data_IF_961339882798
#
_entry.id   IF_961339882798
#
_cell.length_a   1.000
_cell.length_b   1.000
_cell.length_c   1.000
_cell.angle_alpha   90.00
_cell.angle_beta   90.00
_cell.angle_gamma   90.00
#
_symmetry.space_group_name_H-M   'P 1'
#
loop_
_entity.id
_entity.type
_entity.pdbx_description
1 polymer ?
#
# COMPACT_ATOMS: atom_id res chain seq x y z
N UNK A 1 23.98 -14.60 1.98
CA UNK A 1 22.84 -15.04 2.39
C UNK A 1 22.14 -13.61 2.97
N UNK A 2 21.32 -13.54 1.84
CA UNK A 2 20.00 -12.51 2.50
C UNK A 2 19.10 -12.63 3.55
N UNK A 3 19.66 -11.72 4.27
CA UNK A 3 19.03 -11.90 5.81
C UNK A 3 17.29 -11.54 5.78
N UNK A 4 16.15 -12.68 6.36
CA UNK A 4 14.89 -11.98 6.08
C UNK A 4 14.70 -11.18 6.71
N UNK A 5 13.85 -10.12 6.45
CA UNK A 5 13.83 -8.91 6.89
C UNK A 5 11.45 -8.70 6.78
N UNK A 6 11.50 -8.22 7.75
CA UNK A 6 9.77 -7.73 7.89
C UNK A 6 9.93 -6.24 7.18
N UNK A 7 9.30 -5.93 6.08
CA UNK A 7 8.64 -4.59 5.80
C UNK A 7 7.26 -3.99 5.80
N UNK A 8 7.60 -2.97 6.66
CA UNK A 8 6.07 -1.94 6.92
C UNK A 8 6.51 -1.05 5.82
N UNK A 9 6.21 -0.41 4.61
CA UNK A 9 6.26 0.09 3.62
C UNK A 9 5.07 0.92 3.45
N UNK A 10 4.55 2.70 3.63
CA UNK A 10 3.94 3.90 3.45
C UNK A 10 4.03 4.28 2.29
N UNK A 11 3.30 4.22 1.19
CA UNK A 11 3.10 4.76 -0.10
C UNK A 11 1.81 6.09 -0.45
N UNK A 12 0.56 5.60 -0.61
CA UNK A 12 -0.22 6.90 -0.68
C UNK A 12 -1.50 6.23 -1.33
N UNK A 13 -2.53 6.44 -0.77
CA UNK A 13 -4.40 6.40 -1.33
C UNK A 13 -3.93 7.10 -2.56
N UNK A 14 -4.83 6.48 -4.00
CA UNK A 14 -4.96 6.30 -5.23
C UNK A 14 -3.82 6.62 -5.93
N UNK A 15 -2.90 5.27 -5.68
CA UNK A 15 -1.44 4.76 -6.73
C UNK A 15 -2.07 4.85 -7.78
N UNK A 16 -3.57 3.94 -7.80
CA UNK A 16 -3.98 3.65 -9.44
C UNK A 16 -4.68 4.63 -10.15
N UNK A 17 -4.54 5.56 -9.86
CA UNK A 17 -5.26 6.79 -10.38
C UNK A 17 -3.60 7.69 -11.22
N UNK A 18 -4.21 7.19 -12.58
CA UNK A 18 -2.87 7.49 -13.39
C UNK A 18 -3.05 9.03 -14.73
N UNK A 19 -4.25 9.52 -14.49
CA UNK A 19 -5.49 10.26 -15.98
C UNK A 19 -5.14 11.36 -14.98
N UNK A 20 -5.07 11.76 -13.85
CA UNK A 20 -4.88 12.88 -13.36
C UNK A 20 -4.19 14.04 -14.20
N UNK A 21 -3.53 14.84 -14.32
CA UNK A 21 -3.26 16.26 -14.92
C UNK A 21 -1.87 16.14 -13.77
N UNK A 22 -1.90 16.13 -12.58
CA UNK A 22 -0.55 16.07 -11.95
C UNK A 22 -0.08 15.33 -11.90
N UNK A 23 -0.35 13.83 -12.11
CA UNK A 23 0.19 12.83 -11.86
C UNK A 23 1.21 12.48 -13.06
N UNK A 24 0.43 12.68 -14.72
CA UNK A 24 0.83 12.82 -15.62
C UNK A 24 2.02 13.99 -15.70
N UNK A 25 2.35 14.73 -14.48
CA UNK A 25 3.16 15.88 -15.01
C UNK A 25 4.18 15.52 -13.92
N UNK A 26 4.01 14.71 -13.02
CA UNK A 26 5.33 14.23 -11.65
C UNK A 26 5.51 12.96 -11.64
N UNK A 27 4.46 12.14 -12.14
CA UNK A 27 4.64 10.38 -11.56
C UNK A 27 4.99 10.05 -10.49
N UNK A 28 4.81 11.13 -9.18
CA UNK A 28 4.80 10.54 -7.90
C UNK A 28 3.81 9.55 -7.53
N UNK A 29 2.52 8.98 -7.93
CA UNK A 29 2.05 7.91 -8.01
C UNK A 29 2.42 6.70 -8.54
N UNK A 30 3.31 6.74 -9.98
CA UNK A 30 3.10 5.49 -10.60
C UNK A 30 4.97 5.02 -9.76
N UNK A 31 5.47 6.06 -9.76
CA UNK A 31 7.29 5.83 -8.71
C UNK A 31 6.64 5.22 -7.33
N UNK A 32 5.32 5.87 -6.34
CA UNK A 32 4.80 5.16 -5.31
C UNK A 32 4.93 3.65 -5.74
N UNK A 33 3.95 3.34 -6.68
CA UNK A 33 3.39 1.93 -7.27
C UNK A 33 4.50 1.09 -7.76
N UNK A 34 5.63 1.33 -8.33
CA UNK A 34 6.67 0.71 -8.79
C UNK A 34 7.37 0.18 -7.60
N UNK A 35 8.07 1.02 -6.48
CA UNK A 35 8.14 0.62 -5.16
C UNK A 35 7.29 -0.48 -4.37
N UNK A 36 6.25 -0.07 -4.34
CA UNK A 36 5.40 -0.86 -4.09
C UNK A 36 5.43 -2.91 -4.88
N UNK A 37 5.41 -3.01 -6.21
CA UNK A 37 6.12 -3.91 -7.30
C UNK A 37 7.16 -4.73 -6.61
N UNK A 38 8.51 -3.58 -6.29
CA UNK A 38 9.70 -4.23 -5.90
C UNK A 38 9.69 -5.00 -4.80
N UNK A 39 8.88 -4.31 -3.74
CA UNK A 39 8.56 -4.79 -2.15
C UNK A 39 7.80 -6.14 -2.39
N UNK A 40 7.01 -6.20 -2.89
CA UNK A 40 6.30 -7.47 -3.47
C UNK A 40 7.58 -8.50 -4.14
N UNK A 41 8.08 -8.06 -4.81
CA UNK A 41 8.84 -8.90 -5.85
C UNK A 41 10.11 -9.48 -4.91
N UNK A 42 10.74 -8.83 -4.15
CA UNK A 42 11.82 -8.82 -2.89
C UNK A 42 11.37 -10.39 -2.14
N UNK A 43 10.15 -10.58 -2.12
CA UNK A 43 10.24 -12.07 -1.57
C UNK A 43 10.30 -11.98 -0.09
N UNK A 44 10.61 -10.86 0.80
CA UNK A 44 10.44 -10.94 2.25
C UNK A 44 8.66 -10.28 2.50
N UNK A 45 8.92 -10.68 3.86
CA UNK A 45 7.19 -10.18 4.13
C UNK A 45 6.95 -8.84 4.34
N UNK A 46 5.83 -8.42 3.94
CA UNK A 46 5.51 -6.89 3.78
C UNK A 46 4.16 -6.96 4.60
N UNK A 47 4.17 -5.65 4.23
CA UNK A 47 2.63 -4.40 4.76
C UNK A 47 2.70 -3.49 4.24
N UNK A 48 2.09 -2.75 2.96
CA UNK A 48 1.71 -1.88 2.14
C UNK A 48 0.77 -1.22 2.91
N UNK A 49 1.01 0.01 3.44
CA UNK A 49 0.03 1.04 3.72
C UNK A 49 -0.04 2.24 2.73
N UNK A 50 -1.62 2.25 2.80
CA UNK A 50 -1.61 3.96 1.63
C UNK A 50 -2.70 4.28 1.85
N UNK A 51 -1.84 5.42 3.08
CA UNK A 51 -2.43 6.17 3.66
C UNK A 51 -3.69 6.97 2.95
N UNK A 52 -4.60 7.99 3.28
CA UNK A 52 -5.19 8.76 3.28
C UNK A 52 -4.79 10.44 3.16
N UNK A 53 -5.29 11.10 3.36
CA UNK A 53 -4.60 12.94 3.62
C UNK A 53 -4.79 13.35 5.13
N UNK A 54 -3.47 13.95 4.85
CA UNK A 54 -2.52 13.04 6.46
C UNK A 54 -3.13 14.40 7.26
N UNK A 55 -3.80 14.57 8.18
CA UNK A 55 -3.65 15.04 9.39
C UNK A 55 -5.39 16.14 9.25
N UNK A 56 -5.87 15.77 8.05
CA UNK A 56 -7.48 16.65 7.69
C UNK A 56 -8.24 16.11 8.31
N UNK A 57 -8.20 15.40 9.34
CA UNK A 57 -9.49 14.09 10.18
C UNK A 57 -9.92 14.99 10.91
N UNK A 58 -10.86 14.96 11.39
CA UNK A 58 -11.54 15.69 12.35
C UNK A 58 -11.14 15.42 13.88
N UNK A 59 -11.34 16.08 15.51
CA UNK A 59 -11.08 15.58 16.24
C UNK A 59 -11.94 14.33 16.85
N UNK A 60 -12.89 14.06 15.99
CA UNK A 60 -13.73 12.71 16.67
C UNK A 60 -13.70 11.75 15.42
N UNK A 61 -12.24 11.57 14.64
CA UNK A 61 -12.59 10.62 13.40
C UNK A 61 -11.17 9.95 13.92
N UNK A 62 -11.35 9.16 15.35
CA UNK A 62 -10.24 7.86 15.63
C UNK A 62 -10.33 6.78 15.11
N UNK A 63 -11.79 6.17 14.42
CA UNK A 63 -11.73 4.72 13.86
C UNK A 63 -11.47 4.69 12.90
N UNK A 64 -10.08 3.47 12.90
CA UNK A 64 -9.16 2.80 11.85
C UNK A 64 -9.94 1.99 10.68
N UNK A 65 -9.66 2.60 9.62
CA UNK A 65 -10.76 1.75 8.50
C UNK A 65 -9.58 1.38 7.64
N UNK A 66 -9.08 -0.03 6.95
CA UNK A 66 -8.72 -0.46 5.87
C UNK A 66 -9.52 -0.69 4.66
N UNK A 67 -9.31 -0.69 3.78
CA UNK A 67 -9.73 -0.63 2.39
C UNK A 67 -8.93 -1.03 1.53
N UNK A 68 -9.66 -1.95 0.49
CA UNK A 68 -8.70 -2.56 -0.77
C UNK A 68 -9.02 -2.52 -2.11
N UNK A 69 -8.60 -1.82 -3.09
CA UNK A 69 -8.08 -1.92 -4.19
C UNK A 69 -8.09 -0.78 -5.02
N UNK A 70 -7.72 0.34 -3.88
CA UNK A 70 -7.58 1.79 -4.32
C UNK A 70 -8.27 2.87 -5.25
N UNK A 71 -9.73 2.45 -4.61
CA UNK A 71 -10.92 2.82 -6.00
C UNK A 71 -11.53 4.28 -5.57
N UNK A 72 -10.27 5.18 -4.42
CA UNK A 72 -10.99 6.43 -4.44
C UNK A 72 -10.19 7.28 -4.74
N UNK A 73 -10.19 8.36 -5.77
CA UNK A 73 -9.18 8.82 -6.66
C UNK A 73 -9.91 10.50 -6.91
N UNK A 74 -10.74 10.99 -6.11
CA UNK A 74 -11.26 12.77 -6.06
C UNK A 74 -9.84 13.14 -6.25
N UNK A 75 -8.75 12.72 -5.35
CA UNK A 75 -7.65 13.85 -5.33
C UNK A 75 -8.06 14.97 -4.30
N UNK A 76 -8.74 14.57 -3.29
CA UNK A 76 -8.94 15.69 -2.23
C UNK A 76 -8.71 14.98 -1.03
N UNK A 77 -9.53 15.46 0.24
CA UNK A 77 -9.56 14.69 1.26
C UNK A 77 -10.98 13.53 1.20
N UNK A 78 -11.94 13.79 -0.04
CA UNK A 78 -12.85 13.10 0.02
C UNK A 78 -12.66 11.97 -0.20
N UNK A 79 -11.54 11.01 -0.40
CA UNK A 79 -10.44 9.95 -0.58
C UNK A 79 -10.19 8.86 0.70
N UNK A 80 -10.45 10.11 1.67
CA UNK A 80 -10.28 9.82 3.35
C UNK A 80 -9.43 10.56 3.82
N UNK A 81 -9.18 10.63 5.07
CA UNK A 81 -8.06 11.29 6.21
C UNK A 81 -7.30 10.60 7.19
N UNK A 82 -6.24 10.67 7.68
CA UNK A 82 -5.85 10.19 8.62
C UNK A 82 -4.80 10.87 9.43
N UNK A 83 -4.79 10.87 11.10
CA UNK A 83 -4.11 11.45 11.47
C UNK A 83 -2.14 10.53 10.95
N UNK A 84 -1.11 11.81 11.38
CA UNK A 84 0.13 10.94 11.50
C UNK A 84 -0.09 9.89 12.60
N UNK A 85 -0.46 10.01 13.73
CA UNK A 85 -0.44 8.92 14.63
C UNK A 85 -0.66 8.20 14.67
N UNK A 86 -2.35 7.96 14.39
CA UNK A 86 -2.77 6.72 13.15
C UNK A 86 -1.43 5.91 12.75
N UNK A 87 -1.04 6.47 11.50
CA UNK A 87 -0.26 6.24 10.40
C UNK A 87 0.97 5.13 11.35
N UNK A 88 1.13 6.36 11.87
CA UNK A 88 2.44 5.51 12.83
C UNK A 88 1.91 4.43 14.07
N UNK A 89 1.08 4.16 14.11
CA UNK A 89 0.46 3.31 14.84
C UNK A 89 0.19 2.12 13.86
N UNK A 90 -0.81 2.07 12.87
CA UNK A 90 -0.67 0.83 11.89
C UNK A 90 0.61 0.51 11.23
N UNK A 91 1.44 0.90 10.60
CA UNK A 91 2.84 0.72 11.01
C UNK A 91 3.69 -0.02 11.59
N UNK A 92 3.56 0.97 12.86
CA UNK A 92 4.35 -0.24 14.25
C UNK A 92 3.74 -1.60 14.31
N UNK A 93 2.43 -1.56 14.31
CA UNK A 93 1.55 -2.75 14.64
C UNK A 93 1.71 -3.69 13.61
N UNK A 94 1.98 -3.38 12.45
CA UNK A 94 2.12 -4.56 11.35
C UNK A 94 3.87 -5.31 11.42
N UNK A 95 4.91 -4.54 11.97
CA UNK A 95 5.59 -4.97 12.04
C UNK A 95 5.53 -6.39 13.01
N UNK A 96 4.71 -6.21 13.88
CA UNK A 96 4.69 -7.44 14.82
C UNK A 96 3.52 -8.23 14.88
N UNK A 97 2.69 -7.89 14.16
CA UNK A 97 1.41 -8.59 13.87
C UNK A 97 1.43 -9.26 12.45
N UNK A 98 1.05 -10.76 13.08
CA UNK A 98 1.24 -11.63 11.73
C UNK A 98 -0.29 -11.91 10.85
N UNK A 99 -1.24 -10.94 11.14
CA UNK A 99 -2.05 -11.01 10.17
C UNK A 99 -2.17 -9.81 9.24
N UNK A 100 -1.17 -9.10 9.25
CA UNK A 100 -0.51 -7.93 8.50
C UNK A 100 0.14 -8.37 7.37
N UNK A 101 0.80 -9.33 7.41
CA UNK A 101 1.42 -10.17 6.48
C UNK A 101 0.53 -10.13 5.06
N UNK A 102 1.80 -9.98 4.16
CA UNK A 102 1.38 -9.70 2.65
C UNK A 102 0.31 -9.09 2.39
N UNK A 103 0.12 -8.22 3.01
CA UNK A 103 -1.17 -7.19 2.39
C UNK A 103 -0.88 -5.93 2.24
N UNK A 104 -1.72 -5.43 1.06
CA UNK A 104 -1.57 -4.05 0.83
C UNK A 104 -3.13 -3.54 0.68
N UNK A 105 -3.35 -1.98 1.58
CA UNK A 105 -4.58 -1.51 1.88
C UNK A 105 -4.44 -0.07 2.17
N UNK A 106 -5.65 0.59 2.07
CA UNK A 106 -6.02 1.84 2.04
C UNK A 106 -6.08 2.35 3.21
N UNK A 107 -5.64 3.26 4.01
CA UNK A 107 -5.75 3.44 5.80
C UNK A 107 -6.26 4.63 5.46
N UNK A 108 -7.15 4.68 6.52
CA UNK A 108 -8.56 5.88 6.61
C UNK A 108 -8.70 6.17 7.97
N UNK A 109 -9.21 7.46 8.11
CA UNK A 109 -10.05 7.34 9.88
C UNK A 109 -11.13 7.77 9.30
N UNK A 110 -12.05 7.35 10.05
CA UNK A 110 -13.85 7.63 10.40
C UNK A 110 -13.97 8.19 11.55
N UNK A 111 -15.30 8.72 11.97
CA UNK A 111 -15.66 9.30 13.02
C UNK A 111 -16.08 7.85 13.82
N UNK A 112 -15.27 8.39 15.29
CA UNK A 112 -16.05 6.93 16.28
C UNK A 112 -14.66 6.54 16.86
N UNK A 113 -14.72 5.69 17.88
CA UNK A 113 -14.02 5.45 19.09
C UNK A 113 -12.14 4.76 18.08
N UNK A 114 -11.55 5.14 19.24
CA UNK A 114 -10.20 4.35 18.81
C UNK A 114 -9.91 3.08 19.21
N UNK A 115 -9.62 1.65 17.97
CA UNK A 115 -9.68 0.24 17.98
C UNK A 115 -8.36 0.12 19.14
N UNK A 116 -8.95 -0.73 20.48
CA UNK A 116 -7.25 -0.86 20.97
C UNK A 116 -6.53 -1.82 20.38
N UNK A 117 -7.12 -3.13 19.44
CA UNK A 117 -6.86 -4.32 18.82
C UNK A 117 -7.17 -3.88 17.14
N UNK A 118 -5.88 -4.08 16.16
CA UNK A 118 -6.03 -3.93 15.11
C UNK A 118 -5.86 -5.08 14.11
N UNK A 119 -5.36 -6.34 14.71
CA UNK A 119 -5.67 -7.97 14.21
C UNK A 119 -6.94 -8.21 13.68
N UNK A 120 -8.06 -7.62 13.87
CA UNK A 120 -9.04 -8.16 12.95
C UNK A 120 -9.30 -7.35 12.55
N UNK A 121 -8.62 -6.07 12.24
CA UNK A 121 -8.59 -5.05 10.72
C UNK A 121 -8.04 -6.04 9.72
N UNK A 122 -6.59 -6.08 10.21
CA UNK A 122 -5.62 -6.86 9.45
C UNK A 122 -6.61 -8.36 8.67
N UNK A 123 -6.71 -8.92 9.67
CA UNK A 123 -7.79 -10.60 9.28
C UNK A 123 -8.18 -10.46 8.34
N UNK A 124 -9.57 -9.20 8.35
CA UNK A 124 -10.19 -9.43 7.34
C UNK A 124 -9.85 -8.96 6.06
N UNK A 125 -8.69 -8.26 5.60
CA UNK A 125 -8.28 -7.79 4.51
C UNK A 125 -8.02 -9.37 3.93
N UNK A 126 -8.02 -9.35 2.32
CA UNK A 126 -7.04 -10.22 1.46
C UNK A 126 -5.27 -9.77 1.64
N UNK A 127 -5.37 -11.40 1.24
CA UNK A 127 -3.34 -11.32 0.99
C UNK A 127 -3.34 -10.77 -0.34
N UNK A 128 -2.15 -10.14 -0.92
CA UNK A 128 -1.66 -10.36 -1.98
C UNK A 128 -1.20 -11.49 -2.95
N UNK A 129 -1.75 -11.37 -4.13
CA UNK A 129 -1.28 -12.71 -5.01
C UNK A 129 0.51 -12.70 -4.67
N UNK A 130 0.79 -13.58 -4.82
CA UNK A 130 2.55 -14.58 -4.38
C UNK A 130 3.08 -14.60 -5.95
N UNK A 131 2.15 -14.35 -6.88
CA UNK A 131 2.49 -14.20 -8.52
C UNK A 131 2.33 -13.21 -9.00
N UNK A 132 2.39 -12.14 -7.96
CA UNK A 132 1.47 -11.19 -8.73
C UNK A 132 2.24 -10.10 -8.13
N UNK A 133 3.26 -9.31 -8.76
CA UNK A 133 3.56 -7.83 -8.52
C UNK A 133 2.67 -6.53 -8.07
N UNK A 134 0.83 -6.35 -8.16
CA UNK A 134 -0.29 -5.51 -7.87
C UNK A 134 -0.67 -5.63 -6.51
N UNK A 135 -1.22 -5.33 -6.08
CA UNK A 135 -1.81 -5.15 -5.02
C UNK A 135 -3.62 -5.89 -5.36
N UNK A 136 -3.98 -6.63 -4.06
CA UNK A 136 -4.87 -7.17 -4.72
C UNK A 136 -6.51 -5.89 -4.97
N UNK A 137 -7.02 -6.82 -6.15
CA UNK A 137 -7.76 -5.87 -6.61
C UNK A 137 -7.71 -4.13 -7.06
N UNK A 138 -6.23 -4.09 -7.17
CA UNK A 138 -5.57 -3.03 -7.95
C UNK A 138 -6.17 -2.85 -9.43
N UNK A 139 -6.65 -1.93 -9.89
CA UNK A 139 -6.78 -1.39 -11.31
C UNK A 139 -5.70 -2.18 -12.29
N UNK A 140 -5.91 -2.83 -13.29
CA UNK A 140 -4.80 -2.87 -14.43
C UNK A 140 -4.60 -2.35 -15.58
N UNK A 141 -3.84 -0.88 -15.14
CA UNK A 141 -3.79 0.65 -15.87
C UNK A 141 -2.39 0.67 -15.88
N UNK A 142 -1.03 -0.53 -15.14
CA UNK A 142 0.15 -0.33 -15.57
C UNK A 142 1.03 -1.06 -16.01
N UNK A 143 0.84 -1.82 -17.14
CA UNK A 143 1.18 -2.69 -17.27
C UNK A 143 3.08 -3.10 -17.55
N UNK A 144 3.33 -4.10 -17.14
CA UNK A 144 4.67 -4.16 -16.80
C UNK A 144 5.33 -4.06 -18.25
N UNK A 145 5.22 -4.11 -18.99
CA UNK A 145 5.62 -3.84 -20.97
C UNK A 145 5.71 -2.71 -20.88
N UNK A 146 5.18 -1.30 -20.21
CA UNK A 146 5.38 0.12 -20.81
C UNK A 146 6.24 0.35 -19.46
N UNK A 147 6.93 -0.17 -18.32
CA UNK A 147 7.46 0.62 -17.46
C UNK A 147 9.09 0.67 -18.18
N UNK A 148 9.72 1.87 -17.17
CA UNK A 148 11.01 2.12 -17.68
C UNK A 148 11.93 0.75 -17.56
N UNK A 149 12.77 0.49 -18.57
CA UNK A 149 14.08 -0.35 -18.72
C UNK A 149 14.16 -0.75 -17.09
N UNK A 150 15.01 0.24 -16.27
CA UNK A 150 15.51 -0.07 -14.96
C UNK A 150 14.38 -0.93 -14.25
N UNK A 151 13.31 0.07 -13.95
CA UNK A 151 12.22 -0.90 -13.44
C UNK A 151 11.96 -2.74 -13.67
N UNK A 152 11.97 -2.68 -15.03
CA UNK A 152 11.94 -3.96 -15.64
C UNK A 152 13.12 -4.77 -15.09
N UNK A 153 14.17 -4.62 -15.22
CA UNK A 153 15.25 -5.12 -14.67
C UNK A 153 15.30 -5.29 -13.27
N UNK A 154 15.30 -4.63 -12.64
CA UNK A 154 15.27 -4.84 -10.73
C UNK A 154 13.82 -5.90 -10.66
N UNK A 155 13.13 -5.55 -11.34
CA UNK A 155 11.68 -6.85 -10.79
C UNK A 155 12.43 -8.04 -11.71
N UNK A 156 12.67 -8.45 -12.14
CA UNK A 156 13.39 -9.12 -13.28
C UNK A 156 14.72 -10.24 -12.50
N UNK A 157 15.42 -9.10 -11.36
CA UNK A 157 16.35 -9.63 -10.62
C UNK A 157 15.87 -10.47 -9.61
N UNK A 158 14.38 -9.93 -9.18
CA UNK A 158 14.01 -10.44 -7.64
C UNK A 158 13.31 -11.31 -8.76
N UNK A 159 12.13 -11.46 -10.29
CA UNK A 159 11.22 -12.78 -9.91
C UNK A 159 12.10 -14.06 -9.60
N UNK A 160 10.97 -15.09 -8.99
CA UNK A 160 11.42 -16.42 -8.55
C UNK A 160 11.79 -17.48 -9.54
N UNK A 161 12.03 -16.83 -10.57
CA UNK A 161 12.61 -17.91 -12.10
C UNK A 161 13.65 -17.84 -12.66
N UNK A 162 14.57 -17.06 -11.82
CA UNK A 162 16.35 -17.37 -12.11
C UNK A 162 16.80 -18.38 -10.97
N UNK A 163 16.26 -19.02 -10.10
CA UNK A 163 16.95 -20.65 -9.77
C UNK A 163 16.23 -21.29 -10.65
N UNK A 164 16.60 -21.79 -11.85
CA UNK A 164 16.97 -23.27 -12.39
C UNK A 164 18.30 -24.41 -12.03
#
# INVERSE_FOLDING_TARGET
MDTPVRIALMTTIGVTERLSSWNQRTEVHDWKRRSERLVRASGHIYTIVRPGWFDYNNDDEHRIVMLQGDRRHAGTPEDGVISREQIAQVLVTALSNDAAKNKTFELVAERGEAQQDLTPLFAELRNDNPQKNDGVFDIDNMPLTEEPECVINDLNLYSKNSKI
#
